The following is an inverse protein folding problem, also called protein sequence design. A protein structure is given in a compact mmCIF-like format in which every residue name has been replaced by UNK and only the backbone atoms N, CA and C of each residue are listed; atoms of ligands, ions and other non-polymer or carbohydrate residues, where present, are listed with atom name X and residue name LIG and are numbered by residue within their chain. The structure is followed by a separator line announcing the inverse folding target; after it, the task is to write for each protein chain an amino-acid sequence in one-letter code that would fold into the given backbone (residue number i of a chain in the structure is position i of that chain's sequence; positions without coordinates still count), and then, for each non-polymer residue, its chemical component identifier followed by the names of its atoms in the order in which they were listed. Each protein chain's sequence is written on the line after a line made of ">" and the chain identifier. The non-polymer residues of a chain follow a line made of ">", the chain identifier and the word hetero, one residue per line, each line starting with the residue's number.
data_IF_220475677646
#
_entry.id   IF_220475677646
#
_cell.length_a   1.000
_cell.length_b   1.000
_cell.length_c   1.000
_cell.angle_alpha   90.00
_cell.angle_beta   90.00
_cell.angle_gamma   90.00
#
_symmetry.space_group_name_H-M   'P 1'
#
loop_
_entity.id
_entity.type
_entity.pdbx_description
1 polymer ?
#
# COMPACT_ATOMS: atom_id res chain seq x y z
N UNK A 1 6.70 11.25 -21.07
CA UNK A 1 5.69 10.69 -22.05
C UNK A 1 4.29 10.86 -21.15
N UNK A 2 3.29 11.44 -21.72
CA UNK A 2 1.88 11.15 -20.91
C UNK A 2 1.19 10.14 -21.33
N UNK A 3 1.30 9.56 -19.91
CA UNK A 3 -0.01 8.44 -20.57
C UNK A 3 -1.43 9.19 -20.43
N UNK A 4 -1.65 8.65 -21.62
CA UNK A 4 -3.48 9.57 -22.07
C UNK A 4 -4.18 8.70 -21.18
N UNK A 5 -5.14 9.54 -20.58
CA UNK A 5 -5.64 8.57 -19.37
C UNK A 5 -6.72 7.11 -20.06
N UNK A 6 -7.00 7.34 -21.60
CA UNK A 6 -7.32 6.34 -22.08
C UNK A 6 -6.50 4.79 -21.91
N UNK A 7 -4.83 4.94 -22.19
CA UNK A 7 -4.28 3.57 -21.62
C UNK A 7 -4.43 2.99 -20.42
N UNK A 8 -4.28 4.40 -19.42
CA UNK A 8 -5.00 3.64 -17.94
C UNK A 8 -6.48 2.95 -17.58
N UNK A 9 -7.59 3.55 -18.38
CA UNK A 9 -8.17 2.42 -18.47
C UNK A 9 -8.49 1.02 -19.77
N UNK A 10 -7.53 0.68 -20.44
CA UNK A 10 -7.06 -0.65 -20.87
C UNK A 10 -6.13 -1.27 -20.19
N UNK A 11 -5.05 -0.70 -19.68
CA UNK A 11 -4.13 -1.93 -18.86
C UNK A 11 -4.57 -1.49 -17.24
N UNK A 12 -6.06 -1.34 -17.02
CA UNK A 12 -6.55 -2.19 -15.75
C UNK A 12 -7.11 -3.17 -16.11
N UNK A 13 -6.02 -4.47 -16.57
CA UNK A 13 -6.46 -5.57 -16.39
C UNK A 13 -7.08 -5.91 -14.97
N UNK A 14 -7.37 -6.84 -14.86
CA UNK A 14 -8.14 -7.21 -13.48
C UNK A 14 -7.19 -7.63 -12.44
N UNK A 15 -6.23 -6.79 -12.18
CA UNK A 15 -5.01 -6.71 -10.83
C UNK A 15 -5.31 -6.26 -9.41
N UNK A 16 -7.10 -5.66 -9.29
CA UNK A 16 -7.37 -5.03 -8.80
C UNK A 16 -8.39 -6.32 -7.74
N UNK A 17 -8.86 -7.62 -8.80
CA UNK A 17 -9.29 -8.78 -8.57
C UNK A 17 -8.68 -9.53 -6.90
N UNK A 18 -7.13 -9.89 -7.21
CA UNK A 18 -6.59 -10.24 -6.78
C UNK A 18 -6.04 -10.01 -5.46
N UNK A 19 -5.93 -8.55 -5.66
CA UNK A 19 -5.27 -7.21 -4.47
C UNK A 19 -6.93 -7.37 -3.57
N UNK A 20 -8.00 -7.39 -4.02
CA UNK A 20 -9.22 -7.16 -3.15
C UNK A 20 -9.50 -8.46 -2.63
N UNK A 21 -9.42 -9.73 -2.83
CA UNK A 21 -9.56 -11.43 -2.37
C UNK A 21 -8.54 -10.71 -1.30
N UNK A 22 -6.71 -10.69 -1.36
CA UNK A 22 -6.20 -10.61 -0.54
C UNK A 22 -6.38 -9.86 1.16
N UNK A 23 -7.20 -8.55 0.43
CA UNK A 23 -7.16 -7.63 1.69
C UNK A 23 -8.64 -8.05 2.31
N UNK A 24 -9.73 -8.93 1.80
CA UNK A 24 -10.20 -9.38 2.23
C UNK A 24 -10.31 -10.52 3.35
N UNK A 25 -9.37 -11.56 2.82
CA UNK A 25 -8.84 -12.60 3.54
C UNK A 25 -7.85 -11.97 4.82
N UNK A 26 -7.27 -10.50 5.00
CA UNK A 26 -6.50 -10.11 6.26
C UNK A 26 -7.38 -9.02 6.87
N UNK A 27 -8.26 -8.14 6.22
CA UNK A 27 -9.05 -7.22 6.47
C UNK A 27 -10.29 -7.08 6.56
N UNK A 28 -10.91 -7.12 7.97
CA UNK A 28 -12.02 -7.19 7.70
C UNK A 28 -13.13 -5.94 7.19
N UNK A 29 -13.08 -6.08 5.67
CA UNK A 29 -13.68 -5.12 5.15
C UNK A 29 -15.02 -5.87 4.66
N UNK A 30 -15.84 -4.88 4.27
CA UNK A 30 -16.91 -5.43 3.05
C UNK A 30 -16.58 -5.16 2.06
N UNK A 31 -17.56 -5.82 0.96
CA UNK A 31 -16.99 -5.97 -0.49
C UNK A 31 -16.55 -4.30 -1.17
N UNK A 32 -17.47 -3.82 -0.99
CA UNK A 32 -17.36 -2.21 -1.53
C UNK A 32 -16.28 -1.45 -1.04
N UNK A 33 -15.87 -1.70 0.47
CA UNK A 33 -14.58 -1.13 1.02
C UNK A 33 -13.11 -1.37 0.42
N UNK A 34 -13.51 -2.76 0.04
CA UNK A 34 -12.18 -3.70 -0.15
C UNK A 34 -11.77 -3.17 -1.27
N UNK A 35 -13.09 -3.21 -2.57
CA UNK A 35 -12.76 -2.22 -3.81
C UNK A 35 -12.50 -1.15 -4.14
N UNK A 36 -12.89 -0.09 -2.58
CA UNK A 36 -12.50 0.67 -2.88
C UNK A 36 -10.93 1.23 -2.57
N UNK A 37 -10.44 0.39 -1.39
CA UNK A 37 -8.80 0.27 -1.09
C UNK A 37 -8.24 0.04 -2.25
N UNK A 38 -8.62 -1.38 -2.80
CA UNK A 38 -7.80 -2.13 -4.26
C UNK A 38 -7.67 -0.53 -4.90
N UNK A 39 -9.11 -0.21 -5.40
CA UNK A 39 -8.61 0.70 -6.22
C UNK A 39 -7.55 1.90 -5.80
N UNK A 40 -7.65 2.27 -4.65
CA UNK A 40 -6.90 3.29 -3.97
C UNK A 40 -5.61 3.16 -3.99
N UNK A 41 -5.00 2.03 -3.80
CA UNK A 41 -3.49 1.32 -3.80
C UNK A 41 -3.18 1.42 -5.26
N UNK A 42 -3.62 0.75 -6.33
CA UNK A 42 -3.05 1.13 -7.64
C UNK A 42 -3.30 2.34 -8.13
N UNK A 43 -3.91 3.07 -7.73
CA UNK A 43 -4.02 4.50 -8.18
C UNK A 43 -2.48 5.18 -7.87
N UNK A 44 -2.77 4.91 -6.38
CA UNK A 44 -1.43 5.94 -5.88
C UNK A 44 -0.34 5.16 -6.56
N UNK A 45 -0.08 3.47 -6.27
CA UNK A 45 0.85 2.94 -7.28
C UNK A 45 1.34 3.63 -8.69
N UNK A 46 0.36 3.95 -9.54
CA UNK A 46 0.88 4.06 -11.07
C UNK A 46 0.67 5.67 -11.20
N UNK A 47 0.22 6.16 -9.99
CA UNK A 47 0.07 8.32 -10.30
C UNK A 47 1.51 8.04 -9.60
N UNK A 48 2.25 7.45 -8.41
CA UNK A 48 3.01 7.76 -7.68
C UNK A 48 3.04 9.35 -6.54
N UNK A 49 1.69 8.96 -6.32
CA UNK A 49 0.86 10.13 -5.72
C UNK A 49 0.20 9.82 -4.52
N UNK A 50 -0.10 10.27 -3.50
CA UNK A 50 -0.65 10.20 -2.58
C UNK A 50 -1.88 11.50 -2.02
N UNK A 51 -1.56 12.20 -3.27
CA UNK A 51 -2.67 13.02 -3.17
C UNK A 51 -4.02 12.89 -3.67
N UNK A 52 -4.88 13.10 -3.20
CA UNK A 52 -6.24 12.49 -3.26
C UNK A 52 -6.97 13.03 -4.24
N UNK A 53 -6.44 14.79 -4.45
CA UNK A 53 -6.97 15.19 -5.61
C UNK A 53 -6.12 14.77 -7.08
N UNK A 54 -5.25 14.87 -6.78
CA UNK A 54 -4.75 14.34 -8.28
C UNK A 54 -4.66 13.01 -8.74
N UNK A 55 -4.95 12.37 -7.64
CA UNK A 55 -5.39 10.57 -7.95
C UNK A 55 -6.25 10.74 -8.44
N UNK A 56 -7.88 11.27 -8.27
CA UNK A 56 -9.06 11.83 -8.92
C UNK A 56 -9.39 12.47 -10.43
N UNK A 57 -8.47 13.48 -10.75
CA UNK A 57 -8.17 13.81 -12.16
C UNK A 57 -7.73 13.00 -12.90
N UNK A 58 -7.02 12.07 -12.69
CA UNK A 58 -6.10 10.71 -13.25
C UNK A 58 -6.80 9.24 -13.25
N UNK A 59 -8.20 9.12 -13.04
CA UNK A 59 -9.10 8.17 -12.94
C UNK A 59 -9.58 7.92 -14.45
N UNK A 60 -9.35 6.47 -14.97
CA UNK A 60 -10.10 6.03 -15.64
C UNK A 60 -11.26 5.79 -15.72
N UNK A 61 -12.73 6.28 -16.22
CA UNK A 61 -13.84 5.98 -16.57
C UNK A 61 -14.73 7.60 -16.13
N UNK A 62 -16.11 7.33 -16.72
CA UNK A 62 -17.08 8.51 -16.89
C UNK A 62 -17.49 8.49 -15.34
N UNK A 63 -16.73 8.73 -14.33
CA UNK A 63 -17.18 8.78 -12.83
C UNK A 63 -16.73 10.81 -12.96
N UNK A 64 -17.32 11.26 -12.40
CA UNK A 64 -16.91 12.85 -12.49
C UNK A 64 -15.83 12.82 -10.98
N UNK A 65 -15.00 13.06 -11.12
CA UNK A 65 -13.74 13.18 -10.20
C UNK A 65 -14.01 13.93 -9.00
N UNK A 66 -14.69 14.87 -8.89
CA UNK A 66 -15.83 15.48 -7.54
C UNK A 66 -16.42 13.97 -6.64
N UNK A 67 -17.43 13.58 -7.56
CA UNK A 67 -17.92 11.79 -6.78
C UNK A 67 -16.62 10.97 -6.09
N UNK A 68 -15.38 10.52 -6.86
CA UNK A 68 -14.71 9.67 -6.97
C UNK A 68 -13.95 10.55 -5.64
N UNK A 69 -13.39 11.93 -5.33
CA UNK A 69 -13.14 12.42 -4.30
C UNK A 69 -13.56 12.56 -3.02
N UNK A 70 -15.14 12.57 -3.07
CA UNK A 70 -15.78 12.14 -1.59
C UNK A 70 -16.19 11.43 -1.37
N UNK A 71 -15.76 9.93 -2.36
CA UNK A 71 -16.39 8.41 -1.74
C UNK A 71 -14.42 8.32 -1.10
N UNK A 72 -13.79 8.64 -1.69
CA UNK A 72 -12.44 8.71 -1.24
C UNK A 72 -12.10 9.11 0.28
N UNK A 73 -12.36 10.55 0.56
CA UNK A 73 -12.99 11.04 1.81
C UNK A 73 -13.64 10.31 2.88
N UNK A 74 -14.63 9.92 2.45
CA UNK A 74 -15.56 9.27 3.47
C UNK A 74 -15.11 7.92 3.30
N UNK A 75 -14.33 6.77 2.69
CA UNK A 75 -13.82 6.14 3.05
C UNK A 75 -12.14 6.18 4.03
N UNK A 76 -11.22 7.14 3.91
CA UNK A 76 -10.53 7.64 4.62
C UNK A 76 -10.71 8.41 6.27
N UNK A 77 -12.52 8.70 6.86
CA UNK A 77 -12.91 8.83 7.63
C UNK A 77 -13.19 8.00 8.27
N UNK A 78 -14.00 6.98 7.75
CA UNK A 78 -14.40 5.89 8.49
C UNK A 78 -13.58 4.82 8.39
N UNK A 79 -12.74 4.20 7.85
CA UNK A 79 -11.48 3.39 7.12
C UNK A 79 -11.36 3.05 9.45
N UNK A 80 -11.20 1.84 9.50
CA UNK A 80 -10.77 1.23 10.93
C UNK A 80 -9.93 0.28 10.24
N UNK A 81 -8.97 -0.04 10.28
CA UNK A 81 -8.10 -1.31 10.25
C UNK A 81 -6.75 -1.41 11.44
N UNK A 82 -7.01 -2.80 12.24
CA UNK A 82 -6.36 -2.79 13.39
C UNK A 82 -5.08 -2.67 12.48
N UNK A 83 -4.15 -2.02 13.71
CA UNK A 83 -2.70 -2.12 13.22
C UNK A 83 -2.05 -3.37 13.57
N UNK A 84 -2.32 -4.48 14.22
CA UNK A 84 -1.78 -6.13 14.07
C UNK A 84 -1.98 -6.82 12.72
N UNK A 85 -2.98 -6.24 12.00
CA UNK A 85 -3.51 -6.84 11.08
C UNK A 85 -2.47 -6.59 10.10
N UNK A 86 -1.76 -5.11 9.83
CA UNK A 86 -1.00 -4.53 8.98
C UNK A 86 0.04 -5.64 8.06
N UNK A 87 0.76 -5.99 9.71
CA UNK A 87 2.62 -6.30 9.22
C UNK A 87 1.90 -7.84 9.21
N UNK A 88 1.01 -8.71 9.56
CA UNK A 88 0.89 -9.98 8.84
C UNK A 88 0.38 -10.06 7.66
N UNK A 89 -0.45 -9.13 7.41
CA UNK A 89 -1.00 -9.44 6.00
C UNK A 89 0.33 -9.61 4.83
N UNK A 90 1.33 -7.85 5.56
CA UNK A 90 2.47 -7.63 4.59
C UNK A 90 3.50 -8.51 4.42
N UNK A 91 3.74 -9.48 5.79
CA UNK A 91 4.52 -10.40 5.26
C UNK A 91 3.69 -11.72 4.95
N UNK A 92 2.37 -12.33 4.41
CA UNK A 92 2.17 -13.46 3.65
C UNK A 92 1.98 -12.33 2.95
N UNK A 93 1.99 -11.22 2.19
CA UNK A 93 2.32 -11.01 0.56
C UNK A 93 3.59 -11.32 -0.03
N UNK A 94 4.53 -11.34 1.06
CA UNK A 94 6.08 -11.67 0.47
C UNK A 94 5.70 -12.64 -0.49
N UNK A 95 5.25 -13.94 0.36
CA UNK A 95 5.58 -15.43 -0.03
C UNK A 95 6.39 -16.00 0.78
N UNK A 96 6.83 -15.17 1.95
CA UNK A 96 7.89 -15.93 2.38
C UNK A 96 7.55 -17.40 3.37
N UNK A 97 8.50 -18.44 2.81
CA UNK A 97 7.83 -19.88 3.80
C UNK A 97 8.73 -19.69 4.91
N UNK A 98 7.99 -20.60 5.75
CA UNK A 98 7.95 -20.49 7.40
C UNK A 98 9.69 -20.80 8.04
N UNK A 99 10.68 -21.93 6.48
CA UNK A 99 12.08 -22.38 7.05
C UNK A 99 12.81 -21.59 6.75
N UNK A 100 12.84 -19.61 6.36
CA UNK A 100 13.88 -19.32 5.67
C UNK A 100 14.55 -18.57 7.25
N UNK A 101 15.65 -17.93 7.02
CA UNK A 101 16.27 -17.05 8.28
C UNK A 101 15.86 -15.94 7.75
N UNK A 102 15.41 -14.87 8.80
CA UNK A 102 14.98 -13.31 8.78
C UNK A 102 16.03 -12.32 9.25
N UNK A 103 16.25 -11.37 8.35
CA UNK A 103 16.80 -10.51 9.02
C UNK A 103 16.14 -9.29 9.50
N UNK A 104 15.98 -9.15 11.06
CA UNK A 104 15.01 -8.29 11.28
C UNK A 104 16.06 -6.79 11.44
N UNK A 105 15.09 -5.64 10.45
CA UNK A 105 15.81 -3.86 10.18
C UNK A 105 15.18 -3.45 10.66
N UNK A 106 15.24 -2.67 12.11
CA UNK A 106 14.62 -2.01 12.74
C UNK A 106 14.95 -0.87 12.77
N UNK A 107 13.88 0.52 11.89
CA UNK A 107 14.44 1.63 11.42
C UNK A 107 13.30 2.49 12.29
N UNK A 108 14.12 4.08 13.62
CA UNK A 108 12.97 4.83 13.68
C UNK A 108 12.81 5.99 12.90
N UNK A 109 11.66 6.04 12.63
CA UNK A 109 10.95 7.05 11.59
C UNK A 109 9.95 8.57 12.44
N UNK A 110 10.61 9.38 12.66
CA UNK A 110 9.97 10.44 13.11
C UNK A 110 8.94 11.29 12.23
N UNK A 111 7.79 10.79 12.43
CA UNK A 111 6.66 11.74 11.79
C UNK A 111 5.90 12.93 12.00
N UNK A 112 6.38 14.50 11.60
CA UNK A 112 6.05 15.45 12.23
C UNK A 112 5.03 15.86 11.54
N UNK A 113 3.48 16.03 12.10
CA UNK A 113 1.95 16.87 11.74
C UNK A 113 1.86 18.16 12.23
N UNK A 114 2.75 19.06 10.98
CA UNK A 114 2.69 20.17 11.86
C UNK A 114 3.64 20.17 13.01
N UNK A 115 3.12 20.70 14.44
CA UNK A 115 3.79 21.09 15.83
C UNK A 115 4.40 19.92 16.51
N UNK A 116 3.13 18.32 16.12
CA UNK A 116 3.26 17.27 16.77
C UNK A 116 3.74 16.56 16.06
N UNK A 117 5.21 15.95 16.97
CA UNK A 117 5.94 14.64 16.39
C UNK A 117 4.90 13.35 17.27
N UNK A 118 4.98 12.52 16.16
CA UNK A 118 4.55 11.41 16.14
C UNK A 118 5.65 10.15 15.76
N UNK A 119 6.41 9.57 16.80
CA UNK A 119 7.00 8.41 16.41
C UNK A 119 6.56 6.95 15.84
N UNK A 120 6.63 6.69 14.78
CA UNK A 120 6.62 5.59 14.39
C UNK A 120 7.48 4.57 13.94
N UNK A 121 7.46 3.49 14.59
CA UNK A 121 8.10 2.12 14.47
C UNK A 121 8.41 1.63 13.08
N UNK A 122 9.32 1.60 12.00
CA UNK A 122 8.56 0.83 10.77
C UNK A 122 9.62 -0.83 11.48
N UNK A 123 8.76 -1.82 11.38
CA UNK A 123 9.54 -3.26 10.95
C UNK A 123 9.55 -3.52 9.42
N UNK A 124 10.76 -3.29 9.06
CA UNK A 124 10.92 -3.52 7.52
C UNK A 124 11.59 -5.18 7.95
N UNK A 125 10.45 -6.57 7.40
CA UNK A 125 11.30 -7.85 7.45
C UNK A 125 12.46 -7.54 5.80
N UNK A 126 13.31 -7.50 6.59
CA UNK A 126 14.35 -8.00 5.50
C UNK A 126 14.98 -9.38 5.20
N UNK A 127 14.79 -9.92 4.20
CA UNK A 127 15.04 -11.52 3.60
C UNK A 127 16.52 -11.43 3.31
N UNK A 128 17.30 -12.29 3.66
CA UNK A 128 18.67 -12.94 4.23
C UNK A 128 18.95 -13.83 3.76
N UNK A 129 19.46 -13.96 1.80
CA UNK A 129 20.31 -15.04 1.08
C UNK A 129 21.80 -15.38 1.72
N UNK A 130 21.76 -16.06 2.55
CA UNK A 130 23.34 -16.78 2.56
C UNK A 130 23.48 -16.99 1.40
N UNK A 131 24.17 -16.73 0.30
CA UNK A 131 25.00 -17.18 -0.47
C UNK A 131 26.15 -16.23 -0.93
N UNK A 132 25.78 -15.09 -0.38
CA UNK A 132 27.40 -14.42 -0.46
C UNK A 132 27.73 -13.62 0.85
N UNK A 133 28.89 -14.06 1.03
CA UNK A 133 29.55 -13.69 2.53
C UNK A 133 30.38 -12.31 2.12
N UNK A 134 29.71 -11.44 0.94
CA UNK A 134 30.94 -10.53 0.74
C UNK A 134 30.73 -8.97 0.96
N UNK A 135 29.74 -8.50 2.08
CA UNK A 135 29.66 -7.72 1.99
C UNK A 135 28.66 -6.60 3.97
N UNK A 136 28.98 -7.14 4.70
CA UNK A 136 29.13 -6.32 5.74
C UNK A 136 29.96 -6.97 6.45
N UNK A 137 31.02 -5.85 6.38
CA UNK A 137 32.14 -6.11 7.78
C UNK A 137 31.55 -5.05 8.74
N UNK A 138 31.17 -5.05 10.20
CA UNK A 138 30.88 -4.61 11.26
C UNK A 138 32.17 -3.54 10.95
N UNK A 139 31.21 -2.10 10.95
CA UNK A 139 32.13 -1.48 11.47
C UNK A 139 31.94 -1.01 12.97
N UNK A 140 33.30 -1.30 13.86
CA UNK A 140 33.24 -0.62 15.17
C UNK A 140 32.82 0.48 15.68
#
# INVERSE_FOLDING_TARGET
>A
MMITGKELGLHMKDHSAPLVELLQKHISLNLSRAKCLGLFIISMLNSRTVNISLLCNRMPSGIKAASWYRRMQRFISEISISWRVLPVMLVMMTGFEQEQKWLLCLDRTNWKFAYYMTIFHFIIFGYWNIKDNSCIQRTN
#
